data_IF_112703967154
#
_entry.id   IF_112703967154
#
_cell.length_a   1.000
_cell.length_b   1.000
_cell.length_c   1.000
_cell.angle_alpha   90.00
_cell.angle_beta   90.00
_cell.angle_gamma   90.00
#
_symmetry.space_group_name_H-M   'P 1'
#
loop_
_entity.id
_entity.type
_entity.pdbx_description
1 polymer ?
#
# COMPACT_ATOMS: atom_id res chain seq x y z
N UNK A 1 45.08 -36.63 -63.02
CA UNK A 1 46.47 -35.96 -62.44
C UNK A 1 47.02 -35.16 -61.57
N UNK A 2 47.55 -36.10 -60.35
CA UNK A 2 49.07 -36.00 -59.75
C UNK A 2 49.48 -35.00 -59.77
N UNK A 3 49.68 -34.05 -58.59
CA UNK A 3 50.82 -35.17 -57.62
C UNK A 3 51.13 -34.44 -56.28
N UNK A 4 50.64 -34.74 -54.92
CA UNK A 4 51.95 -35.23 -53.93
C UNK A 4 52.88 -33.95 -54.01
N UNK A 5 52.45 -33.70 -52.35
CA UNK A 5 53.39 -34.42 -51.90
C UNK A 5 54.03 -32.41 -50.51
N UNK A 6 53.85 -32.81 -49.63
CA UNK A 6 54.87 -32.67 -48.46
C UNK A 6 54.70 -32.65 -46.92
N UNK A 7 55.53 -33.09 -46.34
CA UNK A 7 55.17 -33.95 -44.94
C UNK A 7 55.20 -32.41 -43.97
N UNK A 8 54.74 -32.54 -42.52
CA UNK A 8 54.16 -31.65 -41.61
C UNK A 8 55.91 -31.44 -40.70
N UNK A 9 55.97 -30.09 -40.27
CA UNK A 9 57.73 -30.12 -39.77
C UNK A 9 57.10 -30.41 -37.80
N UNK A 10 57.79 -30.74 -37.96
CA UNK A 10 58.05 -31.49 -36.00
C UNK A 10 57.76 -30.46 -34.96
N UNK A 11 56.31 -30.55 -34.70
CA UNK A 11 55.84 -29.82 -32.95
C UNK A 11 56.65 -30.45 -32.18
N UNK A 12 58.24 -29.12 -31.64
CA UNK A 12 58.88 -28.83 -30.38
C UNK A 12 58.10 -28.88 -29.27
N UNK A 13 57.58 -29.64 -28.23
CA UNK A 13 56.50 -30.00 -26.88
C UNK A 13 57.17 -28.85 -26.22
N UNK A 14 56.66 -27.60 -26.10
CA UNK A 14 57.11 -26.22 -25.01
C UNK A 14 56.42 -26.51 -24.22
N UNK A 15 55.28 -26.97 -23.05
CA UNK A 15 54.42 -27.05 -22.13
C UNK A 15 54.52 -25.91 -21.07
N UNK A 16 53.82 -25.07 -21.35
CA UNK A 16 53.75 -23.44 -20.29
C UNK A 16 53.75 -24.01 -18.90
N UNK A 17 54.59 -24.08 -17.84
CA UNK A 17 54.21 -24.48 -16.10
C UNK A 17 53.32 -23.69 -16.01
N UNK A 18 51.78 -24.69 -15.89
CA UNK A 18 50.95 -23.86 -14.61
C UNK A 18 51.54 -23.36 -12.98
N UNK A 19 51.85 -22.61 -13.24
CA UNK A 19 51.43 -21.65 -11.91
C UNK A 19 50.97 -21.30 -10.95
N UNK A 20 50.71 -21.26 -9.81
CA UNK A 20 49.19 -21.75 -9.28
C UNK A 20 48.98 -20.05 -8.53
N UNK A 21 48.14 -19.48 -9.88
CA UNK A 21 47.62 -18.13 -9.65
C UNK A 21 45.97 -18.31 -9.67
N UNK A 22 45.25 -19.01 -8.57
CA UNK A 22 43.77 -19.00 -8.21
C UNK A 22 43.32 -18.50 -6.85
N UNK A 23 44.36 -18.04 -5.69
CA UNK A 23 44.32 -17.54 -4.64
C UNK A 23 43.54 -15.94 -4.28
N UNK A 24 44.12 -15.03 -5.46
CA UNK A 24 43.94 -13.80 -5.30
C UNK A 24 42.82 -13.39 -6.25
N UNK A 25 42.05 -14.00 -6.83
CA UNK A 25 40.93 -13.34 -7.30
C UNK A 25 39.79 -13.48 -6.40
N UNK A 26 39.35 -14.39 -5.66
CA UNK A 26 38.56 -14.71 -4.82
C UNK A 26 38.57 -14.33 -3.51
N UNK A 27 39.62 -13.46 -3.43
CA UNK A 27 39.83 -12.76 -2.05
C UNK A 27 39.51 -10.81 -2.55
N UNK A 28 39.84 -11.03 -3.57
CA UNK A 28 39.47 -9.64 -4.39
C UNK A 28 37.80 -9.32 -4.47
N UNK A 29 36.96 -10.49 -5.29
CA UNK A 29 35.51 -10.90 -5.13
C UNK A 29 35.56 -10.48 -3.74
N UNK A 30 35.26 -11.22 -3.03
CA UNK A 30 34.79 -11.10 -1.19
C UNK A 30 35.41 -9.49 -0.75
N UNK A 31 36.07 -8.56 -1.07
CA UNK A 31 36.73 -7.42 0.14
C UNK A 31 35.69 -6.31 -1.44
N UNK A 32 35.43 -6.95 -2.45
CA UNK A 32 34.62 -5.72 -3.02
C UNK A 32 33.14 -5.75 -3.15
N UNK A 33 32.78 -7.11 -2.93
CA UNK A 33 31.05 -7.31 -2.18
C UNK A 33 30.65 -6.35 -1.61
N UNK A 34 31.21 -6.29 -0.54
CA UNK A 34 30.60 -5.04 0.66
C UNK A 34 30.19 -3.75 -0.07
N UNK A 35 31.43 -3.46 -0.66
CA UNK A 35 31.69 -2.04 -1.29
C UNK A 35 30.68 -1.94 -2.84
N UNK A 36 30.25 -2.74 -3.02
CA UNK A 36 29.72 -2.96 -4.14
C UNK A 36 27.75 -2.92 -4.02
N UNK A 37 27.78 -3.74 -2.86
CA UNK A 37 26.10 -3.81 -2.65
C UNK A 37 25.89 -2.24 -1.89
N UNK A 38 26.94 -1.84 -1.10
CA UNK A 38 26.57 -0.46 -0.46
C UNK A 38 26.40 0.95 -1.66
N UNK A 39 27.40 0.36 -2.71
CA UNK A 39 27.06 1.45 -3.60
C UNK A 39 25.48 1.53 -4.13
N UNK A 40 25.62 0.26 -4.70
CA UNK A 40 23.86 -0.03 -5.09
C UNK A 40 22.89 0.46 -4.02
N UNK A 41 23.00 -0.05 -3.04
CA UNK A 41 22.19 0.38 -1.83
C UNK A 41 21.85 2.19 -1.67
N UNK A 42 23.46 2.84 -1.80
CA UNK A 42 23.27 4.26 -1.55
C UNK A 42 22.82 4.83 -3.05
N UNK A 43 22.90 4.20 -4.32
CA UNK A 43 22.23 5.15 -5.23
C UNK A 43 20.65 4.68 -5.17
N UNK A 44 19.87 3.45 -5.01
CA UNK A 44 18.56 3.21 -4.78
C UNK A 44 18.13 4.06 -3.61
N UNK A 45 18.79 4.89 -2.43
CA UNK A 45 18.32 5.78 -1.53
C UNK A 45 18.31 7.02 -2.44
N UNK A 46 19.20 7.57 -2.89
CA UNK A 46 19.20 8.57 -3.91
C UNK A 46 18.88 9.08 -4.62
N UNK A 47 18.41 7.93 -5.70
CA UNK A 47 17.27 7.77 -6.45
C UNK A 47 15.68 7.66 -5.83
N UNK A 48 15.97 6.93 -4.39
CA UNK A 48 14.39 7.25 -4.58
C UNK A 48 14.20 8.57 -3.64
N UNK A 49 14.91 9.24 -2.98
CA UNK A 49 14.70 10.41 -2.35
C UNK A 49 14.48 11.70 -2.75
N UNK A 50 14.52 12.19 -4.32
CA UNK A 50 14.01 13.16 -4.48
C UNK A 50 12.18 12.92 -5.14
N UNK A 51 11.85 11.73 -5.56
CA UNK A 51 10.81 11.24 -5.54
C UNK A 51 10.14 11.44 -4.59
N UNK A 52 10.44 10.70 -3.62
CA UNK A 52 9.79 10.56 -2.09
C UNK A 52 9.53 12.36 -1.53
N UNK A 53 10.62 12.90 -1.57
CA UNK A 53 9.96 13.86 -1.17
C UNK A 53 9.19 14.95 -2.03
N UNK A 54 9.09 15.05 -3.70
CA UNK A 54 7.75 15.30 -3.96
C UNK A 54 6.69 15.00 -3.93
N UNK A 55 6.44 13.38 -3.67
CA UNK A 55 5.18 12.93 -3.15
C UNK A 55 5.25 13.68 -1.71
N UNK A 56 5.65 13.61 -0.97
CA UNK A 56 5.59 14.35 0.56
C UNK A 56 4.76 15.80 0.46
N UNK A 57 5.67 16.34 -0.68
CA UNK A 57 4.92 17.58 -0.79
C UNK A 57 3.32 17.66 -1.54
N UNK A 58 3.68 17.19 -2.50
CA UNK A 58 2.15 17.17 -2.45
C UNK A 58 1.13 16.56 -1.81
N UNK A 59 1.15 15.62 -0.87
CA UNK A 59 0.41 14.91 0.09
C UNK A 59 0.10 16.00 1.30
N UNK A 60 1.32 16.95 1.99
CA UNK A 60 1.25 17.92 2.65
C UNK A 60 0.65 19.17 2.25
N UNK A 61 0.50 19.47 0.78
CA UNK A 61 -0.38 20.44 0.12
C UNK A 61 -1.67 20.33 0.13
N UNK A 62 -2.51 19.36 0.37
CA UNK A 62 -3.52 18.59 0.35
C UNK A 62 -4.30 18.25 1.57
N UNK A 63 -3.47 17.66 2.57
CA UNK A 63 -3.44 17.50 3.36
C UNK A 63 -3.59 17.99 4.68
N UNK A 64 -3.22 19.30 4.98
CA UNK A 64 -2.92 20.03 5.73
C UNK A 64 -3.81 21.36 5.84
N UNK A 65 -4.44 21.92 4.44
CA UNK A 65 -5.49 22.27 4.21
C UNK A 65 -6.76 21.65 5.14
N UNK A 66 -6.78 20.87 4.64
CA UNK A 66 -8.27 19.79 4.93
C UNK A 66 -7.99 19.57 6.44
N UNK A 67 -7.24 18.99 6.70
CA UNK A 67 -7.16 18.37 8.30
C UNK A 67 -7.61 20.12 8.88
N UNK A 68 -6.56 21.33 8.51
CA UNK A 68 -7.17 22.57 9.47
C UNK A 68 -9.02 22.92 9.20
N UNK A 69 -9.75 22.55 7.77
CA UNK A 69 -11.00 22.75 7.93
C UNK A 69 -11.73 22.04 8.78
N UNK A 70 -11.44 20.67 8.70
CA UNK A 70 -12.14 19.95 10.05
C UNK A 70 -11.91 19.96 11.18
N UNK A 71 -10.71 20.77 11.88
CA UNK A 71 -10.63 21.35 13.07
C UNK A 71 -11.48 22.54 13.42
N UNK A 72 -11.34 23.76 12.22
CA UNK A 72 -12.10 24.91 12.01
C UNK A 72 -13.65 24.30 11.67
N UNK A 73 -14.13 23.05 11.29
CA UNK A 73 -15.72 22.64 11.56
C UNK A 73 -15.74 21.96 12.69
N UNK A 74 -14.86 21.35 13.68
CA UNK A 74 -15.32 21.09 14.70
C UNK A 74 -15.56 22.19 15.68
N UNK A 75 -14.89 23.19 15.57
CA UNK A 75 -14.64 23.97 17.15
C UNK A 75 -15.89 25.09 16.87
N UNK A 76 -16.48 24.93 15.33
CA UNK A 76 -17.75 25.95 15.19
C UNK A 76 -18.76 24.72 15.54
N UNK A 77 -18.98 23.46 15.62
CA UNK A 77 -19.94 21.87 16.04
C UNK A 77 -20.54 21.70 15.15
N UNK A 78 -20.04 22.17 13.74
CA UNK A 78 -20.94 21.65 12.56
C UNK A 78 -20.38 19.85 12.64
N UNK A 79 -19.58 19.67 13.20
CA UNK A 79 -18.92 18.24 13.05
C UNK A 79 -19.57 17.36 14.09
N UNK A 80 -20.42 18.08 15.33
CA UNK A 80 -21.26 17.30 16.09
C UNK A 80 -22.75 17.44 15.70
N UNK A 81 -23.18 18.09 14.95
CA UNK A 81 -24.46 18.19 14.37
C UNK A 81 -24.45 17.09 13.68
N UNK A 82 -23.30 17.13 12.84
CA UNK A 82 -23.08 16.06 11.46
C UNK A 82 -23.09 14.31 12.07
N UNK A 83 -22.31 14.30 13.13
CA UNK A 83 -22.46 13.59 13.94
C UNK A 83 -23.61 12.51 14.09
N UNK A 84 -24.26 13.72 15.15
CA UNK A 84 -25.32 13.50 15.97
C UNK A 84 -26.69 12.98 14.32
N UNK A 85 -26.84 13.34 13.32
CA UNK A 85 -27.73 12.84 12.37
C UNK A 85 -27.20 11.67 11.79
N UNK A 86 -25.60 11.09 11.65
CA UNK A 86 -25.44 9.63 11.14
C UNK A 86 -25.02 8.50 12.35
N UNK A 87 -24.77 9.20 13.55
CA UNK A 87 -24.99 8.18 14.76
C UNK A 87 -25.73 7.24 14.77
N UNK A 88 -27.32 7.18 14.44
CA UNK A 88 -27.80 6.18 14.33
C UNK A 88 -27.24 5.26 12.83
N UNK A 89 -27.00 5.49 12.20
CA UNK A 89 -26.00 4.09 10.97
C UNK A 89 -25.21 3.63 11.84
N UNK A 90 -24.24 4.56 12.03
CA UNK A 90 -22.97 4.03 12.29
C UNK A 90 -23.12 3.40 13.58
N UNK A 91 -24.00 3.34 14.77
CA UNK A 91 -24.03 2.28 15.86
C UNK A 91 -24.27 1.46 15.68
N UNK A 92 -24.94 0.93 14.15
CA UNK A 92 -24.94 -0.29 13.59
C UNK A 92 -24.00 -0.95 13.51
N UNK A 93 -23.15 -0.56 13.15
CA UNK A 93 -21.81 -1.39 12.88
C UNK A 93 -20.96 -1.50 14.08
N UNK A 94 -20.87 -0.47 15.14
CA UNK A 94 -20.59 -0.42 16.20
C UNK A 94 -19.12 0.82 16.19
N UNK A 95 -19.85 1.25 15.42
CA UNK A 95 -18.55 3.18 15.37
C UNK A 95 -19.59 4.08 15.93
N UNK A 96 -18.54 5.06 16.67
CA UNK A 96 -19.52 6.70 16.70
C UNK A 96 -20.17 7.37 15.72
N UNK A 97 -21.10 8.38 15.39
CA UNK A 97 -21.13 9.36 14.21
C UNK A 97 -19.89 10.56 13.67
N UNK A 98 -19.07 10.51 14.72
CA UNK A 98 -17.70 11.03 14.49
C UNK A 98 -17.01 10.50 13.52
N UNK A 99 -16.91 8.75 13.33
CA UNK A 99 -15.88 8.03 12.51
C UNK A 99 -16.58 8.31 11.13
N UNK A 100 -18.03 8.83 10.73
CA UNK A 100 -18.96 8.89 9.87
C UNK A 100 -18.05 9.95 8.74
N UNK A 101 -17.55 11.16 9.42
CA UNK A 101 -16.84 12.06 8.68
C UNK A 101 -15.60 11.52 8.05
N UNK A 102 -14.63 10.68 8.91
CA UNK A 102 -13.53 10.39 8.30
C UNK A 102 -13.58 9.00 6.96
N UNK A 103 -14.78 8.16 7.32
CA UNK A 103 -15.11 7.70 6.46
C UNK A 103 -15.64 8.29 5.03
N UNK A 104 -16.88 9.54 4.93
CA UNK A 104 -17.19 10.33 4.16
C UNK A 104 -15.89 11.00 3.38
N UNK A 105 -14.72 11.43 4.46
CA UNK A 105 -13.68 11.82 4.29
C UNK A 105 -12.85 11.15 3.03
N UNK A 106 -12.52 9.73 3.21
CA UNK A 106 -12.00 8.70 2.52
C UNK A 106 -12.77 7.91 1.14
N UNK A 107 -13.75 8.30 1.13
CA UNK A 107 -14.61 8.02 -0.09
C UNK A 107 -13.53 8.55 -1.18
N UNK A 108 -14.04 10.19 -0.99
CA UNK A 108 -13.55 11.27 -1.92
C UNK A 108 -12.11 11.29 -2.27
N UNK A 109 -11.46 11.11 -0.79
CA UNK A 109 -9.62 11.65 -0.77
C UNK A 109 -8.93 10.39 -0.82
N UNK A 110 -7.42 10.68 -1.12
CA UNK A 110 -6.74 10.03 -0.61
C UNK A 110 -6.72 9.94 0.40
N UNK A 111 -5.56 8.33 1.35
CA UNK A 111 -5.68 7.91 2.85
C UNK A 111 -5.14 8.85 3.69
N UNK A 112 -3.92 9.87 3.07
CA UNK A 112 -3.37 10.43 3.74
C UNK A 112 -4.42 11.90 4.69
N UNK A 113 -5.03 12.54 3.75
CA UNK A 113 -5.76 13.77 3.99
C UNK A 113 -7.03 12.80 5.08
N UNK A 114 -7.16 11.55 4.88
CA UNK A 114 -8.31 10.83 6.01
C UNK A 114 -7.36 10.49 6.81
N UNK A 115 -6.70 10.24 7.10
CA UNK A 115 -5.96 9.82 8.54
C UNK A 115 -5.44 10.99 9.17
N UNK A 116 -5.23 12.55 8.61
CA UNK A 116 -5.09 13.89 9.28
C UNK A 116 -6.57 13.93 9.78
N UNK A 117 -8.21 13.85 9.15
CA UNK A 117 -8.98 13.64 10.13
C UNK A 117 -9.16 12.99 10.92
N UNK A 118 -8.87 11.86 10.87
CA UNK A 118 -8.68 10.43 11.82
C UNK A 118 -8.18 10.81 13.44
N UNK A 119 -6.85 11.73 12.98
CA UNK A 119 -6.60 12.31 14.04
C UNK A 119 -6.30 13.67 14.59
N UNK A 120 -7.51 14.09 14.43
CA UNK A 120 -8.60 15.14 14.77
C UNK A 120 -9.54 14.47 15.73
N UNK A 121 -10.16 13.44 15.99
CA UNK A 121 -11.18 12.92 16.50
C UNK A 121 -10.61 12.17 17.46
N UNK A 122 -11.70 11.96 18.48
CA UNK A 122 -11.60 11.30 19.93
C UNK A 122 -12.32 9.71 19.65
N UNK A 123 -11.25 8.92 19.36
CA UNK A 123 -11.55 7.33 19.02
C UNK A 123 -11.33 6.76 20.07
N UNK A 124 -12.07 5.70 20.05
CA UNK A 124 -11.23 4.52 20.89
C UNK A 124 -10.09 3.26 20.05
N UNK A 125 -9.50 2.71 20.53
CA UNK A 125 -8.62 2.09 19.83
C UNK A 125 -9.33 1.09 18.39
N UNK A 126 -10.53 0.19 19.42
CA UNK A 126 -11.06 -0.34 18.46
C UNK A 126 -12.37 0.17 17.50
N UNK A 127 -12.48 1.73 17.90
CA UNK A 127 -12.99 2.27 16.23
C UNK A 127 -11.83 2.69 15.49
N UNK A 128 -11.40 3.56 15.59
CA UNK A 128 -9.98 3.48 15.03
C UNK A 128 -9.15 2.21 14.61
N UNK A 129 -9.50 0.95 14.70
CA UNK A 129 -9.10 -0.12 13.81
C UNK A 129 -10.03 -0.33 12.60
N UNK A 130 -11.42 -0.07 13.43
CA UNK A 130 -12.19 -0.90 12.52
C UNK A 130 -12.48 0.65 11.35
N UNK A 131 -12.27 1.41 12.02
CA UNK A 131 -12.30 2.74 10.60
C UNK A 131 -11.26 2.38 9.71
N UNK A 132 -9.90 2.38 10.14
CA UNK A 132 -9.07 2.30 9.47
C UNK A 132 -9.35 1.11 8.61
N UNK A 133 -9.63 0.00 8.72
CA UNK A 133 -10.03 -1.16 7.64
C UNK A 133 -10.58 -0.42 6.52
N UNK A 134 -11.96 0.11 7.22
CA UNK A 134 -13.19 0.55 6.50
C UNK A 134 -12.51 1.69 5.10
N UNK A 135 -11.79 2.98 5.33
CA UNK A 135 -11.19 3.43 4.61
C UNK A 135 -9.77 3.17 3.71
N UNK A 136 -9.14 1.97 4.53
CA UNK A 136 -8.17 1.31 3.55
C UNK A 136 -9.19 0.64 2.32
N UNK A 137 -10.29 -0.25 2.20
CA UNK A 137 -11.24 -1.11 1.49
C UNK A 137 -12.03 -0.09 0.65
N UNK A 138 -12.14 1.36 0.61
CA UNK A 138 -12.87 2.26 0.24
C UNK A 138 -12.53 3.96 0.18
N UNK A 139 -11.10 3.87 0.29
CA UNK A 139 -10.67 5.23 -0.02
C UNK A 139 -10.29 6.15 -1.41
N UNK A 140 -10.39 6.91 -1.88
CA UNK A 140 -10.08 7.42 -3.19
C UNK A 140 -10.96 6.40 -4.56
N UNK A 141 -12.03 6.31 -3.90
CA UNK A 141 -13.01 5.60 -4.79
C UNK A 141 -13.19 6.53 -6.62
N UNK A 142 -13.61 7.63 -6.27
CA UNK A 142 -13.46 8.16 -7.86
C UNK A 142 -12.39 7.53 -8.95
N UNK A 143 -10.88 8.27 -7.92
CA UNK A 143 -9.90 7.97 -9.37
C UNK A 143 -9.43 6.39 -9.20
N UNK A 144 -9.48 5.58 -8.28
CA UNK A 144 -8.78 4.22 -8.36
C UNK A 144 -10.08 3.28 -8.88
N UNK A 145 -11.70 3.63 -8.77
CA UNK A 145 -12.42 2.44 -9.23
C UNK A 145 -12.53 3.26 -11.14
N UNK A 146 -11.99 4.17 -11.39
CA UNK A 146 -12.04 4.83 -13.30
C UNK A 146 -10.87 3.67 -13.26
N UNK A 147 -9.59 3.60 -12.67
CA UNK A 147 -8.42 2.90 -13.29
C UNK A 147 -8.97 1.48 -13.15
N UNK A 148 -9.76 1.19 -12.23
CA UNK A 148 -10.19 -0.33 -12.18
C UNK A 148 -11.02 -0.72 -13.86
N UNK A 149 -12.16 0.58 -14.15
CA UNK A 149 -13.04 0.54 -15.05
C UNK A 149 -12.36 0.56 -16.81
N UNK A 150 -10.57 1.09 -16.80
CA UNK A 150 -10.01 0.69 -17.66
C UNK A 150 -9.65 -0.70 -18.01
N UNK A 151 -9.63 -1.52 -16.76
CA UNK A 151 -9.28 -2.75 -17.06
C UNK A 151 -10.62 -3.26 -17.24
N UNK A 152 -11.73 -3.07 -17.43
CA UNK A 152 -12.45 -4.19 -17.50
C UNK A 152 -13.61 -4.50 -16.33
N UNK A 153 -13.38 -3.38 -14.88
CA UNK A 153 -14.73 -3.48 -14.55
C UNK A 153 -15.22 -2.20 -14.25
N UNK A 154 -16.69 -2.92 -14.38
CA UNK A 154 -17.63 -1.36 -14.72
C UNK A 154 -17.72 -0.65 -13.31
N UNK A 155 -17.81 0.81 -13.73
CA UNK A 155 -17.05 1.78 -12.81
C UNK A 155 -18.01 1.96 -11.52
N UNK A 156 -19.44 1.90 -11.44
CA UNK A 156 -20.87 1.87 -10.63
C UNK A 156 -20.62 0.37 -9.60
N UNK A 157 -20.17 -0.88 -10.19
CA UNK A 157 -20.11 -1.88 -9.41
C UNK A 157 -19.11 -2.07 -8.87
N UNK A 158 -18.01 -1.45 -9.07
CA UNK A 158 -16.61 -1.62 -8.59
C UNK A 158 -16.89 -0.18 -7.14
N UNK A 159 -17.53 0.40 -7.41
CA UNK A 159 -17.71 1.48 -6.29
C UNK A 159 -18.68 0.79 -4.90
N UNK A 160 -19.64 0.38 -5.64
CA UNK A 160 -20.48 -0.01 -4.68
C UNK A 160 -19.99 -1.57 -4.07
N UNK A 161 -19.16 -2.39 -5.04
CA UNK A 161 -18.33 -3.60 -4.29
C UNK A 161 -17.49 -2.97 -2.93
N UNK A 162 -16.71 -1.87 -3.54
CA UNK A 162 -15.53 -1.52 -1.99
C UNK A 162 -16.57 -1.16 -1.10
N UNK A 163 -17.83 -0.19 -1.05
CA UNK A 163 -18.36 0.07 -0.57
C UNK A 163 -19.26 -0.73 0.74
N UNK A 164 -19.50 -1.35 0.09
CA UNK A 164 -20.34 -3.01 0.53
C UNK A 164 -19.63 -3.64 1.17
N UNK A 165 -18.19 -3.88 0.81
CA UNK A 165 -17.14 -4.84 1.51
C UNK A 165 -16.32 -3.90 2.41
N UNK A 166 -16.24 -2.42 2.76
CA UNK A 166 -16.11 -1.83 3.94
C UNK A 166 -16.72 -1.93 5.04
N UNK A 167 -18.46 -1.91 4.85
CA UNK A 167 -19.32 -2.45 5.51
C UNK A 167 -19.33 -3.77 6.76
N UNK A 168 -19.20 -4.70 5.57
CA UNK A 168 -18.99 -6.23 5.93
C UNK A 168 -17.59 -6.05 6.69
N UNK A 169 -16.85 -5.18 6.38
CA UNK A 169 -15.52 -5.57 7.12
C UNK A 169 -15.83 -4.75 8.65
N UNK A 170 -16.47 -3.67 8.85
CA UNK A 170 -17.03 -2.98 10.32
C UNK A 170 -17.69 -4.04 11.08
N UNK A 171 -18.67 -4.72 10.29
CA UNK A 171 -19.79 -5.99 10.71
C UNK A 171 -18.53 -7.07 11.34
N UNK A 172 -17.74 -7.47 10.63
CA UNK A 172 -16.95 -8.82 10.81
C UNK A 172 -15.53 -8.20 12.00
N UNK A 173 -15.41 -7.07 11.97
CA UNK A 173 -14.24 -6.84 13.15
C UNK A 173 -15.33 -6.02 14.10
N UNK A 174 -16.12 -5.63 14.24
CA UNK A 174 -17.40 -5.35 15.24
C UNK A 174 -17.82 -6.58 16.06
N UNK A 175 -17.81 -7.72 15.21
CA UNK A 175 -18.05 -8.88 16.25
C UNK A 175 -17.11 -9.50 16.54
N UNK A 176 -16.03 -9.49 15.80
CA UNK A 176 -14.56 -10.49 15.93
C UNK A 176 -13.92 -9.86 17.27
N UNK A 177 -13.21 -8.23 17.53
CA UNK A 177 -13.07 -7.51 18.05
C UNK A 177 -13.34 -7.40 19.60
N UNK A 178 -12.35 -7.65 20.75
CA UNK A 178 -12.97 -7.84 21.79
C UNK A 178 -13.23 -6.00 22.36
N UNK A 179 -14.26 -5.87 23.39
CA UNK A 179 -14.66 -4.59 23.69
C UNK A 179 -13.33 -3.90 24.32
N UNK A 180 -13.23 -2.78 24.07
CA UNK A 180 -12.29 -1.68 24.57
C UNK A 180 -12.32 -0.57 24.68
N UNK A 181 -12.24 0.00 25.65
CA UNK A 181 -12.31 1.58 25.87
C UNK A 181 -11.20 2.40 25.72
N UNK A 182 -9.99 1.61 25.88
CA UNK A 182 -8.67 1.87 25.36
C UNK A 182 -8.42 3.35 24.27
N UNK A 183 -8.13 4.25 24.27
CA UNK A 183 -7.90 5.68 23.62
C UNK A 183 -7.18 5.40 22.57
N UNK A 184 -7.51 5.53 21.60
CA UNK A 184 -6.58 5.91 20.17
C UNK A 184 -6.15 6.98 20.12
N UNK A 185 -4.49 7.26 20.99
CA UNK A 185 -3.71 8.32 20.88
C UNK A 185 -2.55 8.31 19.93
N UNK A 186 -2.89 8.85 19.25
CA UNK A 186 -1.50 8.78 18.03
C UNK A 186 -0.70 10.42 18.88
N UNK A 187 -1.76 11.25 18.59
CA UNK A 187 -1.03 12.60 19.36
C UNK A 187 -1.79 12.77 20.67
N UNK A 188 -1.11 12.35 21.64
CA UNK A 188 -1.27 12.95 23.47
C UNK A 188 -2.04 14.22 23.78
N UNK A 189 -1.56 15.20 22.80
CA UNK A 189 -2.30 16.63 22.92
C UNK A 189 -2.95 16.80 22.57
N UNK A 190 -4.52 15.74 22.35
CA UNK A 190 -5.51 16.63 21.27
C UNK A 190 -6.75 16.50 22.56
N UNK A 191 -6.33 16.07 23.66
CA UNK A 191 -7.42 15.96 24.88
C UNK A 191 -8.13 17.57 25.41
N UNK A 192 -7.06 18.37 25.14
CA UNK A 192 -7.70 19.48 25.88
C UNK A 192 -8.70 20.33 25.04
N UNK A 193 -9.58 20.83 25.90
CA UNK A 193 -10.75 21.50 25.30
C UNK A 193 -10.25 22.45 24.84
N UNK A 194 -10.12 23.04 23.48
CA UNK A 194 -10.26 24.20 22.76
C UNK A 194 -10.80 25.01 22.83
N UNK A 195 -10.42 25.85 23.80
CA UNK A 195 -11.33 27.48 24.22
C UNK A 195 -10.96 28.43 23.46
N UNK A 196 -10.63 28.67 22.82
CA UNK A 196 -9.84 29.95 21.48
C UNK A 196 -9.40 29.20 20.57
N UNK A 197 -9.55 30.60 19.27
CA UNK A 197 -8.74 30.44 18.26
C UNK A 197 -7.01 30.26 18.17
N UNK A 198 -6.34 31.04 19.20
CA UNK A 198 -5.24 30.73 19.15
C UNK A 198 -4.66 29.43 20.00
N UNK A 199 -5.55 28.39 20.63
CA UNK A 199 -5.34 27.46 20.68
C UNK A 199 -5.59 26.64 20.13
N UNK A 200 -6.79 26.35 19.00
CA UNK A 200 -7.08 25.53 18.06
C UNK A 200 -6.05 25.19 17.39
N UNK A 201 -5.46 26.38 16.39
CA UNK A 201 -4.45 26.78 15.90
C UNK A 201 -2.77 26.13 16.15
N UNK A 202 -2.59 26.51 17.71
CA UNK A 202 -1.68 26.08 18.19
C UNK A 202 -1.81 24.30 18.86
N UNK A 203 -2.75 23.44 18.50
CA UNK A 203 -3.06 22.45 18.54
C UNK A 203 -2.68 21.70 17.26
N UNK A 204 -3.48 21.96 16.54
CA UNK A 204 -3.65 21.93 14.78
C UNK A 204 -1.97 21.95 14.26
N UNK A 205 -1.62 22.80 14.84
CA UNK A 205 0.12 23.18 14.19
C UNK A 205 1.16 22.01 14.32
N UNK A 206 1.00 21.65 15.94
CA UNK A 206 1.53 20.62 16.66
C UNK A 206 1.66 19.61 16.25
N UNK A 207 0.14 18.78 16.13
CA UNK A 207 -0.60 17.40 15.62
C UNK A 207 0.49 17.57 14.06
N UNK A 208 0.05 18.55 13.16
CA UNK A 208 0.00 18.46 11.92
C UNK A 208 1.60 18.46 11.60
N UNK A 209 2.43 19.03 12.71
CA UNK A 209 3.82 18.52 12.44
C UNK A 209 4.72 17.17 12.54
N UNK A 210 3.95 16.87 13.60
CA UNK A 210 4.54 15.40 14.04
C UNK A 210 3.65 14.10 12.76
N UNK A 211 2.79 14.50 12.36
CA UNK A 211 2.31 13.97 11.84
C UNK A 211 2.93 13.78 10.17
N UNK A 212 3.46 15.04 9.80
CA UNK A 212 4.10 15.52 8.23
C UNK A 212 5.74 14.29 8.77
N UNK A 213 6.53 14.48 9.78
CA UNK A 213 7.70 14.08 9.90
C UNK A 213 7.03 12.26 10.16
N UNK A 214 5.89 12.09 10.55
CA UNK A 214 5.74 10.65 10.70
C UNK A 214 5.56 10.25 9.03
N UNK A 215 4.91 10.70 8.42
CA UNK A 215 5.01 10.43 6.73
C UNK A 215 5.65 10.77 5.67
N UNK A 216 6.41 11.90 6.18
CA UNK A 216 7.55 12.02 5.07
C UNK A 216 8.55 10.82 5.41
N UNK A 217 8.98 9.56 7.04
CA UNK A 217 9.59 9.15 6.97
C UNK A 217 8.91 7.68 6.59
N UNK A 218 8.27 7.45 6.90
CA UNK A 218 7.11 6.32 6.49
C UNK A 218 7.28 6.04 4.97
N UNK A 219 6.59 6.95 4.48
CA UNK A 219 6.80 7.26 2.95
C UNK A 219 8.59 6.75 2.45
N UNK A 220 9.21 7.91 2.65
CA UNK A 220 10.85 7.42 2.40
C UNK A 220 11.48 6.29 2.38
N UNK A 221 11.16 5.78 3.79
CA UNK A 221 10.98 4.09 3.87
C UNK A 221 11.03 3.19 2.62
N UNK A 222 9.25 3.08 2.72
CA UNK A 222 8.86 2.71 1.93
C UNK A 222 9.37 3.09 0.48
N UNK A 223 9.80 4.15 -0.01
CA UNK A 223 10.08 3.96 -1.43
C UNK A 223 11.46 3.60 -1.49
N UNK A 224 12.22 3.58 -0.48
CA UNK A 224 13.52 3.48 -0.51
C UNK A 224 13.29 1.66 -0.67
N UNK A 225 12.91 0.86 -0.06
CA UNK A 225 12.75 0.03 -0.29
C UNK A 225 11.69 -1.12 -1.12
N UNK A 226 11.41 -0.10 -1.87
CA UNK A 226 10.58 -0.48 -3.02
C UNK A 226 11.34 -0.21 -3.79
N UNK A 227 12.48 0.44 -3.86
CA UNK A 227 13.63 0.70 -5.56
C UNK A 227 15.03 -0.53 -4.79
N UNK A 228 14.95 -0.82 -4.01
CA UNK A 228 15.67 -1.88 -3.78
C UNK A 228 14.87 -2.90 -4.06
N UNK A 229 14.09 -3.33 -3.65
CA UNK A 229 13.19 -5.08 -4.27
C UNK A 229 13.17 -5.18 -5.97
N UNK A 230 13.32 -3.36 -6.73
CA UNK A 230 13.17 -3.15 -8.29
C UNK A 230 14.81 -3.71 -8.58
N UNK A 231 15.78 -2.79 -7.65
CA UNK A 231 17.20 -3.18 -8.16
C UNK A 231 18.04 -4.36 -8.02
N UNK A 232 17.27 -5.26 -7.02
CA UNK A 232 17.97 -6.58 -7.13
C UNK A 232 17.23 -7.69 -7.62
N UNK A 233 16.03 -7.04 -8.40
CA UNK A 233 15.25 -8.33 -9.26
C UNK A 233 14.08 -9.01 -8.08
N UNK A 234 14.11 -8.63 -7.12
CA UNK A 234 14.08 -9.29 -6.25
C UNK A 234 12.14 -9.55 -6.17
N UNK A 235 10.95 -8.78 -6.70
CA UNK A 235 10.17 -8.49 -7.18
C UNK A 235 9.53 -9.70 -8.28
N UNK A 236 10.27 -10.14 -9.04
CA UNK A 236 10.46 -11.12 -10.11
C UNK A 236 10.53 -12.49 -9.31
N UNK A 237 11.27 -12.43 -8.46
CA UNK A 237 11.08 -14.03 -7.88
C UNK A 237 10.73 -13.93 -6.72
N UNK A 238 10.16 -12.74 -5.95
CA UNK A 238 8.89 -12.90 -5.15
C UNK A 238 7.72 -13.02 -6.03
N UNK A 239 7.21 -12.53 -6.89
CA UNK A 239 6.27 -13.00 -7.52
C UNK A 239 6.03 -14.34 -8.06
N UNK A 240 6.85 -15.05 -8.91
CA UNK A 240 7.17 -16.61 -8.66
C UNK A 240 6.80 -17.74 -7.45
N UNK A 241 7.11 -17.06 -6.44
CA UNK A 241 7.25 -17.73 -5.08
C UNK A 241 5.89 -18.17 -4.53
N UNK A 242 5.06 -16.94 -5.27
CA UNK A 242 3.42 -16.39 -4.64
C UNK A 242 2.53 -16.94 -5.81
N UNK A 243 3.68 -17.10 -7.07
CA UNK A 243 2.45 -17.65 -8.09
C UNK A 243 1.39 -18.68 -7.84
N UNK A 244 1.98 -20.15 -6.55
CA UNK A 244 0.48 -20.81 -6.29
C UNK A 244 0.01 -20.50 -5.39
N UNK A 245 -0.03 -19.57 -4.46
CA UNK A 245 -0.78 -18.35 -3.62
C UNK A 245 -2.05 -18.07 -4.89
N UNK A 246 -1.71 -17.33 -5.55
CA UNK A 246 -2.96 -16.68 -6.63
C UNK A 246 -3.99 -17.62 -7.03
N UNK A 247 -3.45 -18.85 -6.67
CA UNK A 247 -4.88 -20.19 -7.02
C UNK A 247 -5.97 -20.01 -5.33
N UNK A 248 -5.17 -19.79 -4.73
CA UNK A 248 -5.88 -19.57 -3.39
C UNK A 248 -6.49 -18.67 -3.36
N UNK A 249 -6.38 -17.64 -3.61
CA UNK A 249 -6.97 -16.16 -3.89
C UNK A 249 -8.15 -16.31 -4.94
N UNK A 250 -7.90 -17.32 -5.19
CA UNK A 250 -9.14 -17.41 -6.70
C UNK A 250 -9.00 -16.40 -8.14
N UNK A 251 -7.16 -16.07 -8.32
CA UNK A 251 -6.99 -15.62 -8.76
C UNK A 251 -5.99 -16.37 -10.50
N UNK A 252 -6.03 -15.88 -11.72
CA UNK A 252 -4.95 -16.61 -12.22
C UNK A 252 -3.97 -16.54 -11.93
N UNK A 253 -2.65 -17.63 -12.20
CA UNK A 253 -1.24 -17.67 -11.32
C UNK A 253 -0.48 -16.39 -12.40
N UNK A 254 -0.54 -16.05 -13.18
CA UNK A 254 0.27 -15.66 -13.92
C UNK A 254 0.11 -13.80 -13.47
N UNK A 255 -1.14 -13.34 -12.89
CA UNK A 255 -1.56 -12.43 -11.99
C UNK A 255 -0.18 -12.26 -10.95
N UNK A 256 0.34 -13.26 -10.58
CA UNK A 256 1.24 -13.00 -9.47
C UNK A 256 2.39 -11.49 -9.34
N UNK A 257 2.47 -10.99 -10.45
CA UNK A 257 3.42 -10.00 -10.13
C UNK A 257 2.74 -8.83 -10.69
N UNK A 258 1.75 -8.72 -11.04
CA UNK A 258 1.05 -8.04 -10.92
C UNK A 258 -0.11 -7.85 -9.57
N UNK A 259 -0.31 -9.17 -8.50
CA UNK A 259 -0.83 -8.74 -7.71
C UNK A 259 0.22 -7.68 -6.68
N UNK A 260 1.68 -8.64 -6.60
CA UNK A 260 2.68 -8.00 -5.82
C UNK A 260 2.36 -6.35 -5.75
N UNK A 261 2.75 -6.08 -7.34
CA UNK A 261 3.00 -4.95 -7.63
C UNK A 261 1.76 -3.77 -6.93
N UNK A 262 0.57 -4.07 -7.35
CA UNK A 262 -0.73 -3.36 -6.80
C UNK A 262 -0.22 -3.43 -4.86
N UNK A 263 0.09 -4.42 -4.66
CA UNK A 263 0.23 -4.12 -3.06
C UNK A 263 1.54 -4.15 -2.21
N UNK A 264 2.47 -3.71 -3.22
CA UNK A 264 4.07 -3.32 -3.05
C UNK A 264 4.14 -1.57 -3.43
N UNK A 265 3.98 -1.78 -4.68
CA UNK A 265 4.40 -0.11 -5.16
C UNK A 265 2.78 0.30 -5.14
N UNK A 266 1.58 -0.01 -4.85
CA UNK A 266 0.82 0.52 -4.72
C UNK A 266 -0.31 0.12 -6.66
N UNK A 267 -1.66 0.88 -6.09
CA UNK A 267 -2.41 0.88 -7.58
C UNK A 267 -1.88 1.07 -8.66
N UNK A 268 -1.67 2.50 -8.53
CA UNK A 268 -1.26 3.49 -9.86
C UNK A 268 -0.58 2.49 -10.86
N UNK A 269 0.88 1.76 -10.44
CA UNK A 269 1.74 0.81 -10.81
C UNK A 269 1.24 -0.37 -11.42
N UNK A 270 0.48 -1.01 -10.23
CA UNK A 270 -0.72 -2.28 -10.53
C UNK A 270 -1.42 -2.31 -11.83
N UNK A 271 -2.09 -0.94 -11.74
CA UNK A 271 -3.41 -0.50 -12.85
C UNK A 271 -2.28 -0.27 -14.29
N UNK A 272 -0.87 -0.27 -14.32
CA UNK A 272 -0.82 0.70 -15.49
C UNK A 272 0.19 -0.55 -16.51
N UNK A 273 0.47 -1.59 -15.15
CA UNK A 273 0.92 -3.18 -16.09
C UNK A 273 -0.48 -4.15 -16.68
N UNK A 274 -1.50 -3.89 -15.52
CA UNK A 274 -2.96 -4.81 -15.65
C UNK A 274 -3.28 -3.56 -16.95
N UNK A 275 -3.20 -2.83 -17.21
CA UNK A 275 -4.04 -1.74 -18.76
C UNK A 275 -2.83 -2.52 -19.89
N UNK A 276 -1.48 -2.58 -19.84
CA UNK A 276 -0.26 -3.22 -20.86
C UNK A 276 -1.05 -4.59 -21.15
N UNK A 277 -1.15 -5.61 -19.84
CA UNK A 277 -1.14 -7.09 -19.90
C UNK A 277 -2.74 -7.12 -20.84
N UNK A 278 -3.84 -6.23 -20.55
CA UNK A 278 -5.09 -6.50 -20.91
C UNK A 278 -4.96 -6.29 -22.60
N UNK A 279 -4.26 -5.03 -22.60
CA UNK A 279 -4.02 -4.21 -24.34
C UNK A 279 -3.37 -5.66 -24.92
N UNK A 280 -2.38 -6.16 -24.73
CA UNK A 280 -1.44 -7.16 -25.71
C UNK A 280 -2.66 -8.35 -25.39
N UNK A 281 -3.66 -8.37 -24.77
CA UNK A 281 -4.34 -9.92 -24.37
C UNK A 281 -3.59 -10.89 -24.23
N UNK A 282 -2.34 -10.88 -23.20
CA UNK A 282 -2.28 -11.78 -21.92
C UNK A 282 -3.02 -11.60 -20.84
N UNK A 283 -4.07 -10.87 -20.55
CA UNK A 283 -4.47 -11.26 -19.27
C UNK A 283 -5.90 -11.00 -20.10
N UNK A 284 -6.79 -11.90 -19.86
CA UNK A 284 -8.58 -11.51 -20.24
C UNK A 284 -9.21 -10.71 -19.38
N UNK A 285 -9.97 -9.92 -19.84
CA UNK A 285 -11.07 -9.01 -19.17
C UNK A 285 -11.73 -8.94 -17.81
N UNK A 286 -12.19 -10.48 -18.04
CA UNK A 286 -13.06 -10.81 -16.75
C UNK A 286 -12.02 -11.66 -15.65
N UNK A 287 -10.57 -11.70 -15.93
CA UNK A 287 -9.29 -11.61 -15.39
C UNK A 287 -9.02 -10.88 -14.42
N UNK A 288 -8.85 -10.04 -15.38
CA UNK A 288 -8.43 -8.78 -14.82
C UNK A 288 -9.89 -8.01 -13.50
N UNK A 289 -10.65 -8.11 -13.97
CA UNK A 289 -12.16 -7.77 -13.34
C UNK A 289 -12.19 -8.86 -11.53
N UNK A 290 -11.52 -10.01 -12.09
CA UNK A 290 -11.22 -10.69 -10.56
C UNK A 290 -10.26 -9.68 -9.65
N UNK A 291 -9.20 -9.72 -10.29
CA UNK A 291 -8.09 -9.01 -9.63
C UNK A 291 -8.21 -7.77 -9.08
N UNK A 292 -8.86 -7.14 -10.46
CA UNK A 292 -9.60 -5.60 -9.36
C UNK A 292 -10.54 -5.82 -8.44
N UNK A 293 -11.48 -6.86 -8.27
CA UNK A 293 -12.16 -6.89 -6.72
C UNK A 293 -11.00 -7.08 -5.89
N UNK A 294 -9.81 -8.27 -6.39
CA UNK A 294 -9.17 -8.75 -4.80
C UNK A 294 -8.33 -6.83 -4.70
N UNK A 295 -7.70 -6.62 -5.22
CA UNK A 295 -7.09 -5.51 -5.03
C UNK A 295 -7.81 -3.94 -4.59
N UNK A 296 -8.72 -4.39 -5.19
CA UNK A 296 -10.24 -3.12 -4.87
C UNK A 296 -10.37 -3.44 -2.95
N UNK A 297 -9.52 -4.69 -2.39
CA UNK A 297 -9.96 -4.74 -1.06
C UNK A 297 -8.52 -5.05 -0.80
N UNK A 298 -7.97 -5.19 -0.90
CA UNK A 298 -6.24 -5.60 -0.96
C UNK A 298 -5.06 -4.89 -1.13
N UNK A 299 -5.19 -3.73 -1.88
CA UNK A 299 -3.90 -3.24 -2.82
C UNK A 299 -3.68 -2.42 -1.86
N UNK A 300 -2.09 -1.97 -1.60
CA UNK A 300 -1.35 -1.37 -1.08
C UNK A 300 -1.04 -2.07 0.35
N UNK A 301 -0.81 -3.62 0.56
CA UNK A 301 -1.19 -4.21 1.33
C UNK A 301 -0.07 -3.88 2.81
N UNK A 302 1.13 -3.44 1.90
CA UNK A 302 2.16 -3.10 3.06
C UNK A 302 2.36 -1.64 3.21
N UNK A 303 2.25 -0.81 2.38
CA UNK A 303 2.24 0.64 2.70
C UNK A 303 1.19 1.24 3.66
N UNK A 304 -0.11 0.98 3.33
CA UNK A 304 -1.41 1.66 3.82
C UNK A 304 -1.26 1.29 5.05
N UNK A 305 -1.10 -0.28 5.01
CA UNK A 305 -1.16 -0.57 6.35
C UNK A 305 -0.11 -0.05 7.63
N UNK A 306 1.14 0.14 7.42
CA UNK A 306 2.19 0.47 7.69
C UNK A 306 2.16 2.21 8.07
N UNK A 307 1.12 2.71 7.57
CA UNK A 307 0.63 4.20 8.14
C UNK A 307 -0.18 3.57 9.07
N UNK A 308 -1.32 3.05 9.73
CA UNK A 308 -2.25 2.49 10.40
C UNK A 308 -1.17 2.15 11.58
N UNK A 309 -0.12 1.39 11.40
CA UNK A 309 0.46 0.92 12.75
C UNK A 309 1.29 1.75 13.25
N UNK A 310 2.17 2.39 12.65
CA UNK A 310 2.67 3.95 13.37
C UNK A 310 1.68 4.70 14.08
N UNK A 311 0.54 4.28 13.83
CA UNK A 311 -0.69 5.19 14.62
C UNK A 311 -1.08 4.24 15.45
N UNK A 312 -0.20 3.33 16.29
CA UNK A 312 -0.48 1.79 16.97
C UNK A 312 -1.59 1.15 17.15
N UNK A 313 -2.06 1.37 15.28
CA UNK A 313 -3.23 0.13 15.17
C UNK A 313 -2.24 -1.87 14.57
N UNK A 314 -3.13 -2.39 15.42
CA UNK A 314 -2.68 -3.88 15.22
C UNK A 314 -2.53 -3.90 13.48
N UNK A 315 -1.08 -4.66 13.06
CA UNK A 315 -1.20 -5.31 11.76
C UNK A 315 -1.74 -6.20 11.71
N UNK A 316 -2.10 -6.73 12.31
CA UNK A 316 -3.12 -8.47 12.46
C UNK A 316 -3.92 -7.69 11.81
N UNK A 317 -4.75 -6.94 12.49
CA UNK A 317 -6.32 -6.33 12.16
C UNK A 317 -6.49 -6.43 10.85
N UNK A 318 -5.66 -5.57 10.59
CA UNK A 318 -5.54 -4.77 8.89
C UNK A 318 -5.45 -5.88 8.23
N UNK A 319 -4.35 -6.04 8.01
CA UNK A 319 -3.82 -7.54 6.99
C UNK A 319 -4.60 -8.56 6.78
N UNK A 320 -5.32 -8.96 8.25
CA UNK A 320 -5.79 -10.45 8.07
C UNK A 320 -7.03 -10.39 7.30
N UNK A 321 -8.06 -9.57 8.03
CA UNK A 321 -8.99 -8.94 7.47
C UNK A 321 -9.45 -8.34 6.16
N UNK A 322 -8.42 -7.58 5.59
CA UNK A 322 -8.04 -7.34 4.07
C UNK A 322 -8.38 -8.59 3.26
N UNK A 323 -7.26 -9.17 3.60
CA UNK A 323 -6.44 -10.34 3.21
C UNK A 323 -7.78 -11.44 2.63
N UNK A 324 -8.03 -11.99 3.72
CA UNK A 324 -9.34 -12.58 3.86
C UNK A 324 -10.62 -12.60 3.05
N UNK A 325 -11.01 -11.21 3.17
CA UNK A 325 -11.82 -10.35 2.70
C UNK A 325 -11.99 -10.72 1.16
N UNK A 326 -10.87 -10.27 0.71
CA UNK A 326 -10.41 -10.05 -0.92
C UNK A 326 -10.87 -11.28 -1.45
N UNK A 327 -10.05 -12.18 -0.88
CA UNK A 327 -10.07 -13.73 -0.62
C UNK A 327 -11.74 -14.36 -0.87
N UNK A 328 -12.55 -14.04 -0.41
CA UNK A 328 -13.98 -14.39 0.42
C UNK A 328 -14.38 -13.69 -1.05
N UNK A 329 -14.66 -12.31 -0.96
CA UNK A 329 -15.05 -11.84 -2.41
C UNK A 329 -14.55 -12.65 -3.57
N UNK A 330 -14.13 -12.59 -4.23
CA UNK A 330 -13.12 -13.33 -5.42
C UNK A 330 -13.76 -14.85 -5.42
N UNK A 331 -13.63 -15.79 -4.42
CA UNK A 331 -14.38 -16.79 -4.82
C UNK A 331 -16.14 -16.91 -4.58
N UNK A 332 -16.47 -15.58 -3.80
CA UNK A 332 -18.14 -15.26 -4.08
C UNK A 332 -18.39 -15.16 -5.72
N UNK A 333 -17.69 -14.35 -6.08
CA UNK A 333 -17.68 -13.59 -8.12
C UNK A 333 -17.32 -15.67 -9.03
N UNK A 334 -16.91 -15.90 -8.08
CA UNK A 334 -16.69 -16.96 -9.27
C UNK A 334 -17.66 -18.24 -8.81
N UNK A 335 -18.17 -18.24 -7.62
CA UNK A 335 -19.36 -19.38 -7.57
C UNK A 335 -20.72 -18.42 -8.35
N UNK A 336 -20.70 -17.64 -8.14
CA UNK A 336 -21.95 -16.80 -8.80
C UNK A 336 -22.14 -16.76 -10.19
N UNK A 337 -20.61 -16.66 -10.82
CA UNK A 337 -20.78 -16.96 -12.46
C UNK A 337 -21.12 -18.63 -12.74
N UNK A 338 -20.74 -19.30 -12.27
CA UNK A 338 -21.16 -20.89 -12.46
C UNK A 338 -22.75 -20.89 -12.69
#
# INVERSE_FOLDING_TARGET
>A
MSLWGDKPPSVASSAPSVGPRRGNSISKILNTMPKRLFLRLYKCLRLAMPRSLSICVWLLKVMLPISLAVRVLQYVGFIDWLAAILTPVFNLIGLSGDSAIVFLTSIFLPLYPTIAVMTTLTLTLREATILAVMCLVSHNLPVECSVAHKTGSPFGRIVAFRIGMSIVAAIVLNGLMPQGDAPFSFLASATAEVTSWGMLLMQWLSSSLTLTVTIVLIVSALMVLQRVLEEFGWMHRIAHMLSPLMRLFGLPTGCSLLWLTGNVVGMAYGAAIMIDEVEQGRLKRHEANLVNHHLGVSHSLLEDTMLFVAMGISFWWIFTTRLVLAIVAVWTMRLLKR
#
